data_IF_857634852530
#
_entry.id   IF_857634852530
#
_cell.length_a   1.000
_cell.length_b   1.000
_cell.length_c   1.000
_cell.angle_alpha   90.00
_cell.angle_beta   90.00
_cell.angle_gamma   90.00
#
_symmetry.space_group_name_H-M   'P 1'
#
loop_
_entity.id
_entity.type
_entity.pdbx_description
1 polymer ?
#
# COMPACT_ATOMS: atom_id res chain seq x y z
N UNK A 1 -25.91 14.64 13.85
CA UNK A 1 -24.79 14.53 14.81
C UNK A 1 -23.94 13.77 14.31
N UNK A 2 -23.79 12.80 13.62
CA UNK A 2 -22.53 11.91 12.83
C UNK A 2 -21.90 12.56 12.04
N UNK A 3 -22.82 13.18 11.27
CA UNK A 3 -21.87 13.52 9.72
C UNK A 3 -21.00 15.32 9.85
N UNK A 4 -20.84 15.79 11.03
CA UNK A 4 -20.35 17.16 11.04
C UNK A 4 -18.99 16.48 11.98
N UNK A 5 -18.69 15.41 12.56
CA UNK A 5 -17.47 14.92 13.02
C UNK A 5 -16.91 14.56 11.26
N UNK A 6 -17.09 13.31 10.87
CA UNK A 6 -16.40 13.05 9.62
C UNK A 6 -16.05 14.31 8.30
N UNK A 7 -16.53 15.61 8.39
CA UNK A 7 -16.27 16.63 7.73
C UNK A 7 -14.92 17.12 8.49
N UNK A 8 -15.16 17.02 9.99
CA UNK A 8 -13.89 17.88 10.44
C UNK A 8 -12.60 16.87 10.75
N UNK A 9 -12.31 15.55 10.55
CA UNK A 9 -11.64 14.83 10.46
C UNK A 9 -11.03 15.11 8.98
N UNK A 10 -11.60 14.79 8.21
CA UNK A 10 -11.48 15.05 6.54
C UNK A 10 -11.01 16.07 6.18
N UNK A 11 -10.85 17.42 6.75
CA UNK A 11 -10.20 18.80 6.89
C UNK A 11 -9.07 19.01 8.00
N UNK A 12 -9.02 17.98 8.86
CA UNK A 12 -7.69 18.21 9.68
C UNK A 12 -6.28 17.03 8.89
N UNK A 13 -6.92 16.34 8.54
CA UNK A 13 -5.19 15.39 7.77
C UNK A 13 -4.94 16.29 6.13
N UNK A 14 -6.29 16.63 5.62
CA UNK A 14 -5.64 17.56 4.10
C UNK A 14 -5.43 19.24 4.81
N UNK A 15 -5.13 19.64 5.86
CA UNK A 15 -4.14 21.04 6.57
C UNK A 15 -3.23 20.77 6.72
N UNK A 16 -3.13 19.24 7.33
CA UNK A 16 -1.58 18.70 7.85
C UNK A 16 -0.85 18.40 6.83
N UNK A 17 -1.36 17.71 6.08
CA UNK A 17 -0.99 17.64 4.25
C UNK A 17 -0.55 18.77 3.44
N UNK A 18 -1.07 19.49 3.82
CA UNK A 18 -0.83 20.63 3.11
C UNK A 18 0.69 21.74 3.30
N UNK A 19 0.50 21.84 5.14
CA UNK A 19 1.65 22.22 5.44
C UNK A 19 3.07 21.82 5.58
N UNK A 20 2.97 19.94 5.77
CA UNK A 20 3.81 19.08 5.43
C UNK A 20 4.41 19.56 3.64
N UNK A 21 3.92 19.32 3.21
CA UNK A 21 4.07 19.36 1.94
C UNK A 21 4.53 20.75 1.30
N UNK A 22 4.08 21.77 1.81
CA UNK A 22 4.84 23.52 1.72
C UNK A 22 6.37 23.59 2.21
N UNK A 23 6.05 22.80 3.74
CA UNK A 23 7.51 22.86 4.24
C UNK A 23 9.11 21.80 3.33
N UNK A 24 8.15 20.75 2.97
CA UNK A 24 8.86 20.03 1.96
C UNK A 24 8.72 20.59 0.30
N UNK A 25 8.55 21.44 0.05
CA UNK A 25 8.23 21.84 -1.66
C UNK A 25 9.14 22.90 -1.92
N UNK A 26 9.62 23.30 -1.01
CA UNK A 26 9.97 25.25 -1.27
C UNK A 26 11.31 25.08 -1.90
N UNK A 27 11.79 23.87 -2.88
CA UNK A 27 13.52 23.78 -3.42
C UNK A 27 13.33 24.03 -4.65
N UNK A 28 11.94 25.38 -5.09
CA UNK A 28 11.82 25.19 -6.31
C UNK A 28 11.78 26.79 -6.63
N UNK A 29 12.98 27.31 -6.58
CA UNK A 29 13.22 29.05 -6.68
C UNK A 29 13.60 28.97 -8.45
N UNK A 30 12.12 29.29 -9.40
CA UNK A 30 12.47 29.39 -10.58
C UNK A 30 13.31 30.93 -10.59
N UNK A 31 14.37 30.74 -11.52
CA UNK A 31 14.74 32.27 -11.86
C UNK A 31 14.99 31.81 -13.66
N UNK A 32 14.03 32.85 -14.42
CA UNK A 32 14.45 32.84 -15.59
C UNK A 32 15.57 33.24 -15.92
N UNK A 33 15.72 32.86 -17.55
CA UNK A 33 17.11 33.14 -17.54
C UNK A 33 17.24 34.38 -18.60
N UNK A 34 18.17 35.73 -18.10
CA UNK A 34 18.13 36.26 -18.49
C UNK A 34 19.53 36.65 -18.90
N UNK A 35 19.71 37.27 -20.21
CA UNK A 35 20.90 37.14 -20.85
C UNK A 35 22.40 37.85 -20.37
N UNK A 36 23.66 37.04 -21.04
CA UNK A 36 24.86 38.01 -21.25
C UNK A 36 25.47 38.99 -19.92
N UNK A 37 27.07 38.33 -20.01
CA UNK A 37 27.84 39.21 -19.82
C UNK A 37 29.31 37.95 -19.10
N UNK A 38 30.24 38.06 -19.90
CA UNK A 38 31.76 37.54 -19.75
C UNK A 38 32.66 38.02 -18.67
N UNK A 39 33.19 37.19 -18.05
CA UNK A 39 34.65 37.62 -17.27
C UNK A 39 34.58 36.52 -16.30
N UNK A 40 35.79 35.53 -16.40
CA UNK A 40 37.39 36.22 -16.71
C UNK A 40 37.99 35.99 -15.40
N UNK A 41 38.51 35.02 -14.35
CA UNK A 41 39.40 35.37 -13.61
C UNK A 41 39.95 33.88 -12.79
N UNK A 42 40.96 33.26 -13.19
CA UNK A 42 41.59 32.61 -12.53
C UNK A 42 42.33 32.84 -10.94
N UNK A 43 42.41 32.23 -9.77
CA UNK A 43 43.66 32.21 -9.10
C UNK A 43 42.86 31.05 -7.73
N UNK A 44 44.14 29.94 -7.95
CA UNK A 44 44.20 29.19 -6.61
C UNK A 44 44.24 29.87 -5.18
N UNK A 45 43.84 29.36 -4.57
CA UNK A 45 44.96 29.16 -3.02
C UNK A 45 44.01 28.36 -1.96
N UNK A 46 44.92 27.39 -0.97
CA UNK A 46 44.55 26.85 -0.45
C UNK A 46 44.63 27.51 1.38
N UNK A 47 43.50 27.01 2.41
CA UNK A 47 43.94 27.12 3.67
C UNK A 47 43.25 26.18 4.65
N UNK A 48 44.30 25.07 4.90
CA UNK A 48 43.50 24.31 5.91
C UNK A 48 43.48 25.08 7.22
N UNK A 49 42.52 24.55 8.30
CA UNK A 49 42.05 25.35 9.27
C UNK A 49 40.84 24.29 10.00
N UNK A 50 41.83 23.59 10.80
CA UNK A 50 41.23 22.30 11.84
C UNK A 50 40.76 23.52 13.51
N UNK A 51 39.53 23.11 13.61
CA UNK A 51 39.29 23.58 15.25
C UNK A 51 37.57 24.04 15.67
N UNK A 52 37.48 23.11 16.37
CA UNK A 52 36.07 23.30 16.87
C UNK A 52 35.12 22.56 17.04
N UNK A 53 35.45 21.62 18.13
CA UNK A 53 34.63 20.72 18.80
C UNK A 53 33.48 22.18 19.68
N UNK A 54 32.40 22.37 19.49
CA UNK A 54 31.65 23.23 19.70
C UNK A 54 30.38 22.43 20.32
N UNK A 55 30.01 21.77 21.40
CA UNK A 55 29.23 21.34 22.37
C UNK A 55 27.97 22.57 22.60
N UNK A 56 27.44 22.73 21.71
CA UNK A 56 26.22 23.40 22.09
C UNK A 56 25.02 23.41 22.71
N UNK A 57 25.13 23.26 24.43
CA UNK A 57 24.02 23.26 25.09
C UNK A 57 23.12 24.26 25.08
N UNK A 58 22.03 24.48 23.86
CA UNK A 58 21.02 25.81 23.56
C UNK A 58 20.36 25.05 24.38
N UNK A 59 19.72 26.78 25.06
CA UNK A 59 18.27 26.85 25.84
C UNK A 59 17.33 26.23 24.75
N UNK A 60 15.99 25.67 25.29
CA UNK A 60 15.20 24.72 24.99
C UNK A 60 14.65 25.97 23.44
N UNK A 61 14.88 26.07 22.73
CA UNK A 61 14.06 26.05 21.39
C UNK A 61 12.42 26.44 21.58
N UNK A 62 12.10 27.21 21.55
CA UNK A 62 10.23 26.73 21.92
C UNK A 62 9.88 25.74 20.46
N UNK A 63 9.03 24.56 20.92
CA UNK A 63 8.92 23.61 20.59
C UNK A 63 7.88 24.31 19.01
N UNK A 64 8.26 24.29 17.76
CA UNK A 64 7.43 24.28 16.74
C UNK A 64 7.80 23.20 16.05
N UNK A 65 8.24 22.28 15.69
CA UNK A 65 7.31 20.86 15.30
C UNK A 65 7.67 20.16 16.35
N UNK A 66 6.64 19.22 16.68
CA UNK A 66 6.88 17.90 17.64
C UNK A 66 7.46 16.79 16.96
N UNK A 67 8.12 17.02 15.93
CA UNK A 67 8.56 15.48 15.60
C UNK A 67 10.16 15.64 15.26
N UNK A 68 11.02 17.12 15.31
CA UNK A 68 12.05 17.47 15.15
C UNK A 68 12.66 18.09 16.73
N UNK A 69 11.84 18.66 17.20
CA UNK A 69 11.57 19.46 18.82
C UNK A 69 11.68 18.37 19.76
N UNK A 70 11.33 17.35 19.68
CA UNK A 70 10.33 16.74 20.98
C UNK A 70 10.94 15.33 21.02
N UNK A 71 10.87 14.36 21.87
CA UNK A 71 11.20 13.56 22.66
C UNK A 71 10.49 12.56 21.72
N UNK A 72 10.36 11.40 21.31
CA UNK A 72 8.91 10.38 20.91
C UNK A 72 8.04 10.29 22.05
N UNK A 73 6.72 10.39 21.41
CA UNK A 73 5.55 10.33 22.49
C UNK A 73 5.96 8.20 23.62
N UNK A 74 5.51 8.19 24.52
CA UNK A 74 5.31 7.34 25.46
C UNK A 74 4.15 6.20 24.86
N UNK A 75 4.65 5.69 23.99
CA UNK A 75 3.60 4.57 23.43
C UNK A 75 2.78 4.57 22.28
N UNK A 76 2.01 3.62 21.86
CA UNK A 76 1.71 3.77 20.57
C UNK A 76 0.28 4.58 20.56
N UNK A 77 -0.09 4.95 21.57
CA UNK A 77 -1.30 5.91 21.85
C UNK A 77 -1.09 7.41 22.68
N UNK A 78 -0.11 7.88 22.03
CA UNK A 78 0.63 9.31 22.81
C UNK A 78 1.19 9.71 21.41
N UNK A 79 0.93 11.35 21.26
CA UNK A 79 1.25 11.95 19.78
C UNK A 79 2.35 12.94 20.60
N UNK A 80 3.37 13.03 20.07
CA UNK A 80 4.54 14.65 20.82
C UNK A 80 3.53 15.41 19.86
N UNK A 81 3.23 17.06 21.16
CA UNK A 81 2.76 18.06 20.73
C UNK A 81 3.54 19.24 20.80
N UNK A 82 3.58 20.25 20.06
CA UNK A 82 4.37 21.57 20.55
C UNK A 82 3.02 22.28 21.59
N UNK A 83 2.78 22.32 22.60
CA UNK A 83 1.66 22.84 23.31
C UNK A 83 2.45 24.35 24.67
N UNK A 84 2.08 26.14 23.51
CA UNK A 84 2.62 26.81 24.42
C UNK A 84 4.20 27.16 24.04
N UNK A 85 4.62 26.38 23.01
CA UNK A 85 6.06 26.74 22.77
C UNK A 85 6.83 25.88 23.65
N UNK A 86 6.22 24.58 23.93
CA UNK A 86 6.91 23.57 24.65
C UNK A 86 6.48 21.96 24.63
N UNK A 87 7.56 21.32 24.27
CA UNK A 87 6.95 19.57 23.88
C UNK A 87 5.67 19.37 25.29
N UNK A 88 4.89 18.78 24.90
CA UNK A 88 3.73 18.13 25.51
C UNK A 88 3.45 16.62 24.61
N UNK A 89 2.59 15.66 25.51
CA UNK A 89 2.24 14.60 25.02
C UNK A 89 0.63 14.82 24.84
N UNK A 90 -0.10 14.46 24.05
CA UNK A 90 -1.45 13.88 24.17
C UNK A 90 -2.07 12.49 23.74
N UNK A 91 -2.89 12.01 23.98
CA UNK A 91 -3.37 10.92 23.56
C UNK A 91 -3.93 11.07 22.12
N UNK A 92 -3.16 10.53 21.23
CA UNK A 92 -3.96 10.02 19.90
C UNK A 92 -5.42 9.93 19.92
N UNK A 93 -5.99 10.66 18.74
CA UNK A 93 -7.71 10.81 18.82
C UNK A 93 -7.70 9.16 19.27
N UNK A 94 -8.96 8.84 19.76
CA UNK A 94 -9.88 7.32 20.43
C UNK A 94 -10.58 6.88 18.87
N UNK A 95 -10.07 5.32 18.89
CA UNK A 95 -10.13 4.56 17.92
C UNK A 95 -8.74 4.60 17.17
N UNK A 96 -7.74 5.33 16.98
CA UNK A 96 -6.67 5.06 16.35
C UNK A 96 -5.74 3.64 16.43
N UNK A 97 -5.78 2.92 15.52
CA UNK A 97 -4.97 1.84 15.56
C UNK A 97 -3.58 1.84 16.50
N UNK A 98 -3.70 0.58 17.10
CA UNK A 98 -2.30 0.48 17.98
C UNK A 98 -1.85 -1.19 18.11
N UNK A 99 -0.90 -1.79 18.48
CA UNK A 99 -0.13 -2.39 18.80
C UNK A 99 -0.11 -2.86 16.72
N UNK A 100 1.04 -4.12 17.34
CA UNK A 100 1.33 -4.88 16.01
C UNK A 100 0.33 -5.14 14.59
N UNK A 101 -1.03 -5.63 14.93
CA UNK A 101 -1.38 -6.48 14.14
C UNK A 101 -2.87 -5.68 14.41
N UNK A 102 -3.19 -4.14 14.00
CA UNK A 102 -4.09 -3.79 14.38
C UNK A 102 -5.60 -3.83 15.06
N UNK A 103 -5.47 -5.24 16.09
CA UNK A 103 -6.32 -5.84 16.82
C UNK A 103 -6.71 -4.76 18.54
N UNK A 104 -5.83 -3.43 18.53
CA UNK A 104 -5.82 -2.97 19.60
C UNK A 104 -6.59 -1.50 18.78
N UNK A 105 -6.92 -0.96 20.03
CA UNK A 105 -7.08 0.94 19.33
C UNK A 105 -6.88 1.90 20.58
N UNK A 106 -6.46 2.67 20.31
CA UNK A 106 -6.14 4.15 21.47
C UNK A 106 -7.56 4.21 22.01
N UNK A 107 -7.70 4.02 23.21
CA UNK A 107 -8.91 4.78 23.99
C UNK A 107 -8.73 6.14 24.45
N UNK A 108 -9.91 7.06 24.97
CA UNK A 108 -9.96 8.58 25.06
C UNK A 108 -8.52 8.85 26.33
N UNK A 109 -8.04 7.93 26.84
CA UNK A 109 -6.99 7.65 28.15
C UNK A 109 -5.30 7.76 27.54
N UNK A 110 -5.30 7.36 26.06
CA UNK A 110 -4.07 7.10 25.33
C UNK A 110 -3.40 5.53 25.68
N UNK A 111 -4.40 5.10 26.22
CA UNK A 111 -4.06 3.30 26.21
C UNK A 111 -4.17 3.02 24.99
N UNK A 112 -3.62 1.83 24.71
CA UNK A 112 -3.58 0.32 23.63
C UNK A 112 -5.01 -0.47 24.25
N UNK A 113 -5.80 -0.73 23.71
CA UNK A 113 -6.33 -1.33 24.34
C UNK A 113 -7.25 -2.51 23.23
N UNK A 114 -6.88 -3.95 23.38
CA UNK A 114 -7.89 -4.77 22.30
C UNK A 114 -8.68 -4.21 21.86
N UNK A 115 -9.29 -4.40 20.76
CA UNK A 115 -11.00 -4.33 20.07
C UNK A 115 -12.06 -5.36 20.53
N UNK A 116 -13.03 -4.50 21.61
CA UNK A 116 -14.17 -5.37 21.77
C UNK A 116 -14.99 -5.19 21.02
N UNK A 117 -14.33 -6.66 19.21
CA UNK A 117 -15.26 -7.41 18.66
C UNK A 117 -16.31 -7.73 18.98
N UNK A 118 -17.78 -6.96 18.39
CA UNK A 118 -18.97 -7.59 19.07
C UNK A 118 -18.72 -9.21 18.85
N UNK A 119 -19.65 -9.80 19.64
CA UNK A 119 -19.50 -11.17 19.94
C UNK A 119 -18.95 -12.42 18.40
N UNK A 120 -18.55 -13.08 18.81
CA UNK A 120 -17.80 -13.49 17.65
C UNK A 120 -16.95 -13.24 16.28
N UNK A 121 -16.68 -12.25 16.85
CA UNK A 121 -15.47 -11.51 15.86
C UNK A 121 -13.85 -11.89 15.97
N UNK A 122 -13.28 -12.35 15.10
CA UNK A 122 -11.65 -12.50 15.50
C UNK A 122 -10.85 -10.83 15.51
N UNK A 123 -11.18 -10.04 14.33
CA UNK A 123 -10.28 -8.97 13.96
C UNK A 123 -11.42 -7.91 13.18
N UNK A 124 -10.83 -6.84 13.58
CA UNK A 124 -11.89 -5.59 13.08
C UNK A 124 -11.45 -5.74 11.39
N UNK A 125 -12.35 -5.32 10.48
CA UNK A 125 -12.45 -5.05 8.81
C UNK A 125 -12.51 -6.46 8.37
N UNK A 126 -12.71 -7.88 9.40
CA UNK A 126 -13.39 -8.73 8.37
C UNK A 126 -14.82 -8.55 8.17
N UNK A 127 -15.73 -9.35 7.38
CA UNK A 127 -16.56 -9.22 6.77
C UNK A 127 -18.00 -9.79 8.31
N UNK A 128 -18.77 -8.41 8.09
CA UNK A 128 -19.59 -9.04 9.35
C UNK A 128 -18.94 -8.32 11.03
N UNK A 129 -17.60 -7.97 11.09
CA UNK A 129 -17.08 -7.60 11.40
C UNK A 129 -17.01 -5.62 11.72
N UNK A 130 -17.34 -4.70 12.46
CA UNK A 130 -16.40 -3.68 12.72
C UNK A 130 -15.73 -3.13 11.82
N UNK A 131 -16.08 -1.70 11.12
CA UNK A 131 -15.22 -1.28 10.20
C UNK A 131 -13.95 -0.83 10.61
N UNK A 132 -13.96 -0.45 11.79
CA UNK A 132 -13.15 -0.02 13.09
C UNK A 132 -13.29 -0.47 13.85
N UNK A 133 -12.76 -0.22 15.14
CA UNK A 133 -12.51 -0.51 16.68
C UNK A 133 -14.19 0.69 16.84
N UNK A 134 -15.12 0.01 17.89
CA UNK A 134 -15.75 1.26 18.37
C UNK A 134 -16.85 1.57 17.15
N UNK A 135 -16.97 1.14 16.05
CA UNK A 135 -17.69 1.65 14.85
C UNK A 135 -19.01 0.19 15.51
N UNK A 136 -20.45 0.62 14.80
CA UNK A 136 -21.22 0.00 14.40
C UNK A 136 -21.47 -0.58 12.85
N UNK A 137 -20.98 0.52 12.21
CA UNK A 137 -21.17 0.01 10.48
C UNK A 137 -20.04 -1.05 10.49
N UNK A 138 -20.79 -2.29 9.75
CA UNK A 138 -20.15 -3.40 9.58
C UNK A 138 -19.88 -3.73 7.94
N UNK A 139 -18.60 -4.17 7.54
CA UNK A 139 -18.35 -4.49 6.18
C UNK A 139 -19.09 -5.70 5.41
N UNK A 140 -19.24 -4.57 4.66
CA UNK A 140 -20.80 -5.81 3.87
C UNK A 140 -19.42 -6.80 3.07
N UNK A 141 -20.15 -7.94 3.08
CA UNK A 141 -19.03 -9.43 2.91
C UNK A 141 -19.10 -9.40 1.28
N UNK A 142 -17.73 -8.81 0.53
CA UNK A 142 -17.42 -8.58 -0.79
C UNK A 142 -18.20 -9.73 -1.60
N UNK A 143 -18.70 -10.09 -3.01
CA UNK A 143 -19.19 -10.59 -3.70
C UNK A 143 -18.23 -12.04 -3.77
N UNK A 144 -16.93 -12.08 -3.96
CA UNK A 144 -16.07 -12.87 -3.88
C UNK A 144 -16.04 -13.85 -3.20
N UNK A 145 -16.14 -13.26 -1.43
CA UNK A 145 -16.32 -13.96 -0.19
C UNK A 145 -17.83 -14.41 0.02
N UNK A 146 -18.55 -14.34 -1.06
CA UNK A 146 -20.51 -14.85 -0.67
C UNK A 146 -20.48 -16.32 0.01
N UNK A 147 -19.92 -16.99 -0.67
CA UNK A 147 -19.65 -18.22 -0.45
C UNK A 147 -18.75 -19.18 0.55
N UNK A 148 -18.45 -18.36 1.17
CA UNK A 148 -17.07 -18.59 2.00
C UNK A 148 -16.27 -19.98 1.69
N UNK A 149 -15.92 -19.98 0.57
CA UNK A 149 -15.43 -21.11 -0.39
C UNK A 149 -13.44 -21.03 -0.03
N UNK A 150 -13.28 -22.23 -0.07
CA UNK A 150 -11.59 -22.27 0.09
C UNK A 150 -11.12 -21.11 -0.17
N UNK A 151 -10.11 -20.16 0.13
CA UNK A 151 -9.74 -18.97 -0.38
C UNK A 151 -10.43 -17.81 -0.29
N UNK A 152 -11.67 -18.11 -0.16
CA UNK A 152 -12.82 -16.97 -0.60
C UNK A 152 -13.91 -16.82 0.90
N UNK A 153 -12.88 -17.24 2.32
CA UNK A 153 -13.16 -17.12 3.38
C UNK A 153 -13.01 -17.03 4.41
N UNK A 154 -12.83 -18.24 5.68
CA UNK A 154 -12.48 -18.08 6.81
C UNK A 154 -11.24 -18.63 6.59
N UNK A 155 -10.08 -19.01 6.01
CA UNK A 155 -9.09 -19.81 5.49
C UNK A 155 -7.56 -19.11 4.99
N UNK A 156 -7.19 -17.62 4.89
CA UNK A 156 -5.88 -17.54 5.07
C UNK A 156 -5.13 -17.10 6.35
N UNK A 157 -4.16 -16.87 5.67
CA UNK A 157 -2.94 -16.80 7.18
C UNK A 157 -3.08 -17.49 7.99
N UNK A 158 -2.43 -17.46 9.10
CA UNK A 158 -2.35 -17.88 10.33
C UNK A 158 -3.76 -17.57 11.31
N UNK A 159 -4.38 -19.10 11.61
CA UNK A 159 -5.62 -19.01 12.39
C UNK A 159 -6.60 -18.79 11.42
N UNK A 160 -6.90 -19.36 10.64
CA UNK A 160 -8.01 -19.31 9.34
C UNK A 160 -8.46 -18.07 9.27
N UNK A 161 -7.82 -16.61 9.05
CA UNK A 161 -8.20 -15.63 9.06
C UNK A 161 -9.02 -15.57 7.84
N UNK A 162 -9.78 -14.12 7.95
CA UNK A 162 -10.18 -14.18 6.49
C UNK A 162 -9.89 -13.46 5.68
N UNK A 163 -9.74 -14.37 4.37
CA UNK A 163 -9.00 -13.64 3.13
C UNK A 163 -9.69 -12.47 2.50
N UNK A 164 -10.67 -12.19 2.92
CA UNK A 164 -11.50 -10.71 2.81
C UNK A 164 -11.32 -9.67 3.54
N UNK A 165 -10.53 -9.97 4.69
CA UNK A 165 -10.34 -8.80 5.81
C UNK A 165 -9.60 -7.64 5.10
N UNK A 166 -9.84 -6.46 5.56
CA UNK A 166 -9.26 -5.26 5.02
C UNK A 166 -9.08 -4.30 6.12
N UNK A 167 -8.00 -3.92 6.12
CA UNK A 167 -7.37 -2.78 7.25
C UNK A 167 -7.33 -1.25 6.76
N UNK A 168 -8.16 -0.24 7.77
CA UNK A 168 -7.83 0.89 7.72
C UNK A 168 -6.47 1.50 7.84
N UNK A 169 -6.04 2.03 6.91
CA UNK A 169 -4.56 2.41 6.63
C UNK A 169 -5.44 4.22 6.69
N UNK A 170 -4.97 4.85 8.11
CA UNK A 170 -5.33 6.04 8.76
C UNK A 170 -4.80 6.88 8.00
N UNK A 171 -5.28 7.92 7.18
CA UNK A 171 -4.63 9.33 6.82
C UNK A 171 -3.18 9.78 7.15
N UNK A 172 -2.75 10.26 6.64
CA UNK A 172 -1.14 10.81 7.13
C UNK A 172 -0.34 10.86 6.02
N UNK A 173 1.21 11.38 6.58
CA UNK A 173 2.18 11.97 5.20
C UNK A 173 2.99 11.01 5.61
N UNK A 174 4.26 11.09 4.14
CA UNK A 174 5.59 10.45 4.21
C UNK A 174 6.05 11.02 3.08
N UNK A 175 7.27 10.65 3.03
CA UNK A 175 8.17 10.68 1.65
C UNK A 175 8.94 9.35 1.04
N UNK A 176 8.29 9.14 -0.35
CA UNK A 176 8.09 8.18 -1.06
C UNK A 176 9.27 7.19 -1.19
N UNK A 177 9.93 7.89 -1.64
CA UNK A 177 11.67 7.36 -1.98
C UNK A 177 12.46 7.64 -0.61
N UNK A 178 12.00 8.04 0.41
CA UNK A 178 13.07 7.65 1.70
C UNK A 178 13.10 6.49 2.77
N UNK A 179 14.12 6.04 3.34
CA UNK A 179 13.65 4.74 3.94
C UNK A 179 14.62 4.86 5.15
N UNK A 180 15.75 6.06 5.41
CA UNK A 180 16.69 6.64 6.40
C UNK A 180 17.82 5.70 6.04
N UNK A 181 17.52 4.72 5.48
CA UNK A 181 18.84 3.51 5.42
C UNK A 181 19.50 3.87 3.72
N UNK A 182 19.09 3.14 2.78
CA UNK A 182 19.79 2.97 1.80
C UNK A 182 19.21 4.54 0.57
N UNK A 183 17.73 4.62 0.66
CA UNK A 183 17.48 5.91 0.19
C UNK A 183 16.62 6.51 1.24
N UNK A 184 17.35 7.93 0.52
CA UNK A 184 17.77 9.48 1.59
C UNK A 184 17.13 9.97 0.64
N UNK A 185 16.08 9.86 -0.38
CA UNK A 185 15.59 10.46 -1.44
C UNK A 185 14.35 11.36 -0.78
N UNK A 186 14.53 12.50 0.23
CA UNK A 186 13.15 13.50 0.69
C UNK A 186 12.35 14.15 -0.36
N UNK A 187 12.38 13.80 -1.51
CA UNK A 187 12.41 15.09 -2.83
C UNK A 187 11.03 14.88 -2.91
N UNK A 188 9.95 13.76 -2.41
CA UNK A 188 9.19 13.39 -3.05
C UNK A 188 8.08 12.90 -1.40
N UNK A 189 7.81 14.24 -0.89
CA UNK A 189 6.49 14.18 -0.06
C UNK A 189 5.29 14.03 -0.80
N UNK A 190 4.32 13.22 0.04
CA UNK A 190 2.81 12.38 -0.23
C UNK A 190 2.38 12.83 1.30
N UNK A 191 0.64 13.19 0.82
CA UNK A 191 -0.25 12.75 1.78
C UNK A 191 -1.56 11.71 0.98
N UNK A 192 -1.76 10.85 2.19
CA UNK A 192 -2.81 10.22 1.60
C UNK A 192 -4.10 10.07 2.50
N UNK A 193 -5.49 10.16 2.16
CA UNK A 193 -6.60 9.91 2.61
C UNK A 193 -6.62 9.26 3.53
N UNK A 194 -7.98 8.86 4.58
CA UNK A 194 -8.11 7.34 4.84
C UNK A 194 -8.63 6.75 3.89
N UNK A 195 -7.73 5.26 3.94
CA UNK A 195 -8.41 3.83 3.44
C UNK A 195 -8.41 2.71 3.95
N UNK A 196 -9.05 1.73 3.02
CA UNK A 196 -8.96 0.50 3.38
C UNK A 196 -8.17 -0.40 2.24
N UNK A 197 -7.18 -1.01 2.65
CA UNK A 197 -6.70 -2.20 1.85
C UNK A 197 -6.81 -3.67 2.34
N UNK A 198 -6.82 -4.47 1.49
CA UNK A 198 -6.92 -6.05 1.51
C UNK A 198 -6.06 -6.80 2.59
N UNK A 199 -6.39 -7.07 3.41
CA UNK A 199 -4.83 -7.41 4.19
C UNK A 199 -4.21 -8.75 3.46
N UNK A 200 -4.74 -9.44 2.13
CA UNK A 200 -4.02 -10.39 1.55
C UNK A 200 -3.94 -10.04 0.39
N UNK A 201 -3.07 -10.33 -0.44
CA UNK A 201 -3.27 -10.75 -1.91
C UNK A 201 -4.63 -11.49 -2.52
N UNK A 202 -5.14 -10.65 -3.66
CA UNK A 202 -6.42 -11.92 -3.96
C UNK A 202 -5.81 -12.50 -4.30
N UNK A 203 -6.66 -14.33 -4.07
CA UNK A 203 -6.35 -15.45 -4.01
C UNK A 203 -7.17 -16.19 -5.18
N UNK A 204 -6.56 -17.08 -5.39
CA UNK A 204 -7.20 -18.00 -6.82
C UNK A 204 -9.16 -18.41 -6.11
N UNK A 205 -9.06 -18.55 -5.11
CA UNK A 205 -10.46 -18.49 -4.42
C UNK A 205 -11.28 -17.88 -4.83
N UNK A 206 -10.57 -16.49 -4.24
CA UNK A 206 -11.67 -15.01 -4.48
C UNK A 206 -11.66 -14.52 -6.28
N UNK A 207 -10.63 -15.02 -6.87
CA UNK A 207 -10.36 -14.92 -8.11
C UNK A 207 -11.90 -15.77 -8.79
N UNK A 208 -11.88 -17.31 -8.14
CA UNK A 208 -12.57 -18.46 -9.03
C UNK A 208 -13.90 -17.73 -8.54
N UNK A 209 -14.22 -16.74 -7.59
CA UNK A 209 -15.95 -16.68 -7.49
C UNK A 209 -16.34 -15.76 -8.52
N UNK A 210 -14.95 -14.77 -8.68
CA UNK A 210 -15.17 -13.71 -10.05
C UNK A 210 -15.66 -14.52 -11.29
N UNK A 211 -14.50 -15.54 -11.80
CA UNK A 211 -14.49 -16.40 -12.82
C UNK A 211 -16.15 -17.04 -13.02
N UNK A 212 -16.29 -17.62 -11.84
CA UNK A 212 -17.82 -18.39 -11.78
C UNK A 212 -18.90 -17.53 -12.23
N UNK A 213 -19.21 -16.12 -11.77
CA UNK A 213 -19.75 -15.28 -11.82
C UNK A 213 -19.91 -14.94 -13.05
N UNK A 214 -19.16 -15.21 -14.31
CA UNK A 214 -19.19 -15.03 -15.56
C UNK A 214 -18.52 -13.41 -15.92
N UNK A 215 -18.06 -13.18 -14.89
CA UNK A 215 -16.92 -11.66 -15.10
C UNK A 215 -15.69 -11.60 -15.34
N UNK A 216 -15.37 -10.05 -15.64
CA UNK A 216 -13.58 -10.31 -16.23
C UNK A 216 -13.57 -10.53 -17.51
N UNK A 217 -14.43 -10.51 -18.40
CA UNK A 217 -14.72 -11.16 -20.31
C UNK A 217 -15.25 -9.75 -20.37
N UNK A 218 -15.13 -9.69 -22.17
CA UNK A 218 -15.68 -8.74 -22.88
C UNK A 218 -17.33 -8.58 -22.83
N UNK A 219 -18.15 -9.75 -22.69
CA UNK A 219 -19.57 -9.77 -22.41
C UNK A 219 -20.15 -9.19 -21.14
N UNK A 220 -19.14 -9.24 -19.90
CA UNK A 220 -19.45 -9.06 -19.03
C UNK A 220 -18.49 -7.93 -18.19
N UNK A 221 -18.24 -7.15 -18.74
CA UNK A 221 -17.27 -6.18 -18.45
C UNK A 221 -17.77 -5.30 -16.75
N UNK A 222 -16.63 -4.65 -16.35
CA UNK A 222 -17.23 -3.44 -14.98
C UNK A 222 -17.81 -1.92 -15.77
N UNK A 223 -18.89 -2.00 -14.94
CA UNK A 223 -20.12 -0.17 -15.55
C UNK A 223 -19.07 0.75 -15.18
N UNK A 224 -19.26 1.42 -16.40
CA UNK A 224 -18.57 2.82 -16.55
C UNK A 224 -18.42 3.58 -15.11
N UNK A 225 -17.12 4.17 -14.85
CA UNK A 225 -16.70 4.59 -13.52
C UNK A 225 -16.66 3.57 -12.40
N UNK A 226 -16.94 2.42 -12.30
CA UNK A 226 -17.04 1.55 -11.13
C UNK A 226 -15.16 1.11 -10.99
N UNK A 227 -15.12 1.05 -9.58
CA UNK A 227 -13.59 0.65 -9.29
C UNK A 227 -12.58 2.36 -9.04
N UNK A 228 -13.65 3.11 -9.17
CA UNK A 228 -13.01 4.93 -8.89
C UNK A 228 -12.16 4.89 -7.84
N UNK A 229 -11.21 5.40 -7.73
CA UNK A 229 -10.91 6.44 -6.65
C UNK A 229 -11.68 7.37 -6.13
N UNK A 230 -12.41 7.82 -4.99
CA UNK A 230 -13.23 9.22 -4.43
C UNK A 230 -12.36 10.25 -4.97
N UNK A 231 -10.94 10.14 -4.74
CA UNK A 231 -10.63 11.56 -4.51
C UNK A 231 -9.57 11.86 -5.98
N UNK A 232 -9.96 11.07 -6.79
CA UNK A 232 -9.29 10.97 -8.38
C UNK A 232 -10.16 10.57 -9.38
N UNK A 233 -10.75 12.36 -9.55
CA UNK A 233 -11.80 12.20 -11.19
C UNK A 233 -11.68 11.03 -12.10
N UNK A 234 -12.46 10.48 -12.63
CA UNK A 234 -12.24 9.93 -14.33
C UNK A 234 -11.17 8.43 -13.68
N UNK A 235 -11.17 7.85 -12.30
CA UNK A 235 -10.39 6.99 -12.35
C UNK A 235 -10.44 5.76 -12.49
N UNK A 236 -12.34 5.83 -12.45
CA UNK A 236 -13.29 4.42 -12.86
C UNK A 236 -13.14 3.79 -14.91
N UNK A 237 -13.66 2.87 -14.65
CA UNK A 237 -13.49 2.02 -15.42
C UNK A 237 -13.97 2.71 -16.55
N UNK A 238 -13.02 2.11 -18.12
CA UNK A 238 -14.07 3.22 -19.31
C UNK A 238 -14.12 2.49 -20.12
N UNK A 239 -15.02 2.53 -21.29
CA UNK A 239 -15.89 1.84 -22.35
C UNK A 239 -14.20 1.48 -23.17
N UNK A 240 -13.63 2.12 -23.62
CA UNK A 240 -12.15 1.41 -24.03
C UNK A 240 -11.67 0.24 -23.95
N UNK A 241 -11.67 0.18 -22.64
CA UNK A 241 -11.23 -1.30 -21.57
C UNK A 241 -11.70 -2.40 -21.86
N UNK A 242 -12.83 -2.44 -22.33
CA UNK A 242 -13.96 -3.92 -22.65
C UNK A 242 -12.86 -4.42 -23.47
N UNK A 243 -12.69 -4.41 -24.65
CA UNK A 243 -11.70 -4.96 -25.61
C UNK A 243 -10.48 -5.49 -25.36
N UNK A 244 -9.93 -5.06 -24.04
CA UNK A 244 -8.78 -5.62 -23.10
C UNK A 244 -9.17 -6.86 -22.35
N UNK A 245 -10.04 -6.95 -22.27
CA UNK A 245 -10.59 -8.54 -21.75
C UNK A 245 -10.57 -9.47 -21.96
N UNK A 246 -10.84 -10.79 -22.26
CA UNK A 246 -10.73 -11.56 -22.82
C UNK A 246 -12.04 -12.22 -23.49
N UNK A 247 -12.67 -12.90 -24.66
CA UNK A 247 -14.03 -12.34 -24.99
C UNK A 247 -15.02 -13.46 -24.19
N UNK A 248 -14.50 -14.43 -23.36
CA UNK A 248 -15.74 -15.08 -22.89
C UNK A 248 -14.64 -15.48 -21.99
N UNK A 249 -15.63 -16.47 -20.29
CA UNK A 249 -15.26 -17.56 -19.60
C UNK A 249 -13.83 -17.97 -19.58
N UNK A 250 -13.71 -18.89 -21.09
CA UNK A 250 -13.32 -20.12 -21.44
C UNK A 250 -11.94 -19.62 -21.91
N UNK A 251 -11.87 -18.48 -22.62
CA UNK A 251 -10.89 -17.74 -23.04
C UNK A 251 -10.08 -17.24 -22.25
N UNK A 252 -10.64 -16.69 -20.96
CA UNK A 252 -10.34 -16.17 -19.90
C UNK A 252 -9.37 -17.51 -18.98
N UNK A 253 -10.20 -18.34 -18.22
CA UNK A 253 -9.50 -19.58 -18.04
C UNK A 253 -7.78 -20.38 -18.84
N UNK A 254 -8.43 -20.23 -20.00
CA UNK A 254 -6.84 -20.44 -20.52
C UNK A 254 -5.94 -19.64 -20.63
N UNK A 255 -6.21 -18.41 -20.55
CA UNK A 255 -4.88 -17.43 -20.44
C UNK A 255 -4.43 -17.02 -19.33
N UNK A 256 -5.43 -17.23 -18.02
CA UNK A 256 -4.57 -17.24 -16.78
C UNK A 256 -3.65 -18.39 -16.47
N UNK A 257 -3.57 -19.49 -17.45
CA UNK A 257 -2.46 -20.46 -18.02
C UNK A 257 -1.25 -19.92 -18.74
N UNK A 258 -0.57 -18.40 -18.12
CA UNK A 258 -0.24 -17.84 -19.24
C UNK A 258 1.19 -17.87 -19.74
N UNK A 259 2.08 -19.16 -19.42
CA UNK A 259 3.21 -19.29 -19.79
C UNK A 259 3.70 -20.48 -19.65
N UNK A 260 4.70 -21.16 -20.26
CA UNK A 260 4.97 -22.67 -20.59
C UNK A 260 5.94 -23.08 -19.13
N UNK A 261 6.31 -22.11 -18.45
CA UNK A 261 7.07 -22.86 -16.87
C UNK A 261 6.27 -23.94 -15.88
N UNK A 262 4.53 -23.44 -16.26
CA UNK A 262 3.84 -24.13 -15.05
C UNK A 262 4.10 -23.30 -14.08
N UNK A 263 3.87 -22.23 -13.63
CA UNK A 263 4.33 -21.26 -12.15
C UNK A 263 3.21 -20.42 -12.11
N UNK A 264 1.64 -20.32 -12.92
CA UNK A 264 0.86 -20.05 -12.51
C UNK A 264 -0.21 -21.13 -11.70
N UNK A 265 -1.24 -20.03 -10.80
CA UNK A 265 -1.61 -20.56 -9.56
C UNK A 265 -2.96 -20.58 -10.01
N UNK A 266 -3.72 -20.59 -11.27
CA UNK A 266 -5.06 -20.82 -11.63
C UNK A 266 -5.34 -22.43 -12.11
N UNK A 267 -6.04 -23.19 -11.34
CA UNK A 267 -6.55 -24.51 -11.82
C UNK A 267 -8.08 -24.07 -12.40
N UNK A 268 -8.29 -25.03 -13.06
CA UNK A 268 -9.62 -25.22 -13.69
C UNK A 268 -10.91 -25.58 -12.97
N UNK A 269 -10.14 -26.78 -12.31
CA UNK A 269 -11.37 -26.89 -10.37
C UNK A 269 -10.87 -26.46 -9.53
N UNK A 270 -11.55 -25.70 -7.91
CA UNK A 270 -11.32 -25.95 -7.27
C UNK A 270 -10.00 -27.21 -6.72
N UNK A 271 -8.53 -27.02 -5.90
CA UNK A 271 -7.79 -27.48 -5.13
C UNK A 271 -7.16 -26.80 -4.43
N UNK A 272 -5.69 -27.16 -3.85
CA UNK A 272 -4.77 -26.89 -2.95
C UNK A 272 -4.65 -25.60 -3.18
N UNK A 273 -4.48 -25.00 -4.64
CA UNK A 273 -4.06 -23.46 -5.00
C UNK A 273 -5.08 -22.49 -4.46
N UNK A 274 -5.80 -22.71 -3.82
CA UNK A 274 -6.79 -21.93 -3.83
C UNK A 274 -6.49 -20.19 -2.62
N UNK A 275 -5.73 -20.88 -2.13
CA UNK A 275 -5.07 -19.87 -1.03
C UNK A 275 -3.99 -19.36 -1.15
N UNK A 276 -3.01 -19.87 -2.16
CA UNK A 276 -2.34 -19.09 -3.48
C UNK A 276 -2.91 -17.64 -3.78
N UNK A 277 -1.76 -16.33 -3.78
CA UNK A 277 -2.59 -15.53 -4.87
C UNK A 277 -2.36 -16.01 -5.98
N UNK A 278 -3.70 -15.44 -6.70
CA UNK A 278 -4.01 -15.41 -8.15
C UNK A 278 -2.83 -14.27 -9.00
N UNK A 279 -2.03 -15.36 -9.61
CA UNK A 279 -1.35 -14.54 -11.02
C UNK A 279 -1.59 -14.58 -12.35
N UNK A 280 -0.57 -14.16 -13.50
CA UNK A 280 -1.05 -14.39 -14.58
C UNK A 280 -2.66 -13.61 -15.10
N UNK A 281 -2.18 -12.39 -14.14
CA UNK A 281 -3.49 -11.66 -14.13
C UNK A 281 -3.10 -10.22 -15.44
N UNK A 282 -3.60 -10.18 -15.97
CA UNK A 282 -3.12 -8.52 -16.61
C UNK A 282 -3.77 -7.29 -15.44
N UNK A 283 -3.76 -6.48 -16.00
CA UNK A 283 -3.72 -4.97 -15.08
C UNK A 283 -5.50 -4.75 -14.87
N UNK A 284 -6.02 -5.15 -16.68
CA UNK A 284 -7.70 -4.86 -16.45
C UNK A 284 -8.21 -5.76 -15.90
N UNK A 285 -7.67 -7.21 -15.89
CA UNK A 285 -8.46 -8.05 -14.62
C UNK A 285 -8.67 -7.58 -13.35
N UNK A 286 -7.41 -7.36 -12.61
CA UNK A 286 -7.04 -7.38 -11.28
C UNK A 286 -8.01 -6.01 -10.91
N UNK A 287 -8.28 -4.90 -11.98
CA UNK A 287 -9.20 -3.92 -11.89
C UNK A 287 -10.25 -3.99 -12.21
N UNK A 288 -10.84 -5.25 -12.99
CA UNK A 288 -12.37 -5.50 -13.14
C UNK A 288 -12.71 -6.78 -12.08
N UNK A 289 -12.04 -7.37 -11.46
CA UNK A 289 -12.11 -7.64 -10.27
C UNK A 289 -11.95 -6.70 -8.71
N UNK A 290 -11.28 -5.72 -8.82
CA UNK A 290 -11.01 -5.02 -7.31
C UNK A 290 -12.62 -4.34 -7.81
N UNK A 291 -12.90 -3.92 -9.06
CA UNK A 291 -14.41 -3.23 -8.92
C UNK A 291 -15.51 -3.87 -8.82
N UNK A 292 -15.47 -4.93 -9.25
CA UNK A 292 -16.55 -6.26 -8.91
C UNK A 292 -16.86 -6.15 -7.36
N UNK A 293 -15.55 -6.71 -6.94
CA UNK A 293 -15.54 -6.45 -5.59
C UNK A 293 -16.17 -5.46 -4.16
N UNK A 294 -16.29 -4.74 -5.03
CA UNK A 294 -16.76 -3.79 -4.32
C UNK A 294 -15.47 -2.57 -3.57
N UNK A 295 -14.42 -2.52 -4.08
CA UNK A 295 -13.38 -1.84 -4.59
C UNK A 295 -12.55 -1.40 -5.44
N UNK A 296 -11.71 -1.43 -5.56
CA UNK A 296 -10.43 -0.50 -6.69
C UNK A 296 -8.77 -1.06 -6.20
N UNK A 297 -8.00 -1.18 -7.32
CA UNK A 297 -6.94 -1.04 -7.47
C UNK A 297 -6.29 0.16 -6.60
N UNK A 298 -5.51 -0.08 -5.07
CA UNK A 298 -4.63 0.84 -4.54
C UNK A 298 -3.95 2.10 -6.07
N UNK A 299 -3.97 3.18 -5.63
CA UNK A 299 -2.90 4.02 -6.04
C UNK A 299 -1.58 3.52 -5.24
N UNK A 300 -0.77 3.69 -6.35
CA UNK A 300 0.94 3.55 -5.68
C UNK A 300 1.17 4.44 -4.26
N UNK A 301 0.44 5.56 -4.49
CA UNK A 301 0.68 6.53 -2.94
C UNK A 301 0.30 5.38 -2.05
N UNK A 302 -1.02 4.98 -2.03
CA UNK A 302 -1.67 4.49 -0.82
C UNK A 302 -1.03 2.98 -0.68
N UNK A 303 -0.42 2.51 -1.46
CA UNK A 303 0.62 0.97 -1.29
C UNK A 303 1.81 1.30 -0.72
N UNK A 304 2.22 2.17 -1.08
CA UNK A 304 3.30 2.78 -0.56
C UNK A 304 3.72 3.20 0.54
N UNK A 305 2.52 3.62 0.97
CA UNK A 305 1.78 4.84 2.83
C UNK A 305 2.46 2.99 3.19
N UNK A 306 1.31 2.62 2.56
CA UNK A 306 1.15 0.97 3.71
C UNK A 306 2.49 0.18 3.95
N UNK A 307 3.30 -0.28 3.14
CA UNK A 307 4.39 -0.67 2.80
C UNK A 307 5.27 -0.17 3.76
N UNK A 308 5.32 1.29 3.75
CA UNK A 308 6.52 2.29 4.55
C UNK A 308 5.84 2.23 6.04
N UNK A 309 4.91 1.91 6.42
CA UNK A 309 4.44 2.30 7.79
C UNK A 309 3.76 3.73 8.07
N UNK A 310 4.14 4.74 7.16
CA UNK A 310 3.46 6.04 6.74
C UNK A 310 4.63 6.94 6.86
N UNK A 311 4.69 7.34 8.44
CA UNK A 311 6.05 8.49 8.74
C UNK A 311 6.71 7.87 9.16
N UNK A 312 6.55 6.57 9.57
CA UNK A 312 8.02 5.95 9.70
C UNK A 312 8.88 5.09 8.95
N UNK A 313 8.55 5.76 7.72
CA UNK A 313 9.86 5.31 6.52
C UNK A 313 10.33 3.76 6.32
N UNK A 314 9.41 2.87 6.78
CA UNK A 314 10.28 1.44 6.94
C UNK A 314 10.96 1.07 5.97
N UNK A 315 12.21 0.51 5.42
CA UNK A 315 12.53 0.16 4.22
C UNK A 315 11.58 -1.36 4.19
N UNK A 316 11.10 -1.97 5.01
CA UNK A 316 10.14 -3.22 4.29
C UNK A 316 8.75 -3.23 5.29
N UNK A 317 7.75 -3.39 4.61
CA UNK A 317 6.92 -3.61 5.81
C UNK A 317 6.40 -3.76 7.26
N UNK A 318 7.56 -4.63 7.71
CA UNK A 318 7.83 -5.09 9.28
C UNK A 318 8.86 -3.92 9.59
N UNK A 319 9.59 -3.21 9.19
CA UNK A 319 10.71 -2.56 9.72
C UNK A 319 11.91 -2.46 8.76
N UNK A 320 13.34 -2.96 9.34
CA UNK A 320 14.69 -2.70 8.62
C UNK A 320 14.93 -3.97 8.26
N UNK A 321 15.22 -5.53 8.83
CA UNK A 321 15.84 -6.35 8.53
C UNK A 321 14.92 -7.36 7.48
N UNK A 322 15.43 -7.89 6.61
CA UNK A 322 15.08 -8.92 5.31
C UNK A 322 15.87 -9.64 5.71
N UNK A 323 14.49 -11.06 5.85
CA UNK A 323 14.93 -12.63 6.17
C UNK A 323 13.86 -13.22 5.77
N UNK A 324 13.83 -14.41 5.25
CA UNK A 324 12.96 -15.68 4.87
C UNK A 324 12.33 -16.18 5.99
N UNK A 325 11.86 -15.54 7.12
CA UNK A 325 10.91 -15.76 8.32
C UNK A 325 9.73 -14.91 7.92
N UNK A 326 10.14 -13.37 7.34
CA UNK A 326 9.08 -12.18 6.75
C UNK A 326 8.69 -12.07 5.34
N UNK A 327 9.35 -12.89 4.69
CA UNK A 327 9.29 -12.44 3.06
C UNK A 327 9.10 -13.91 2.45
N UNK A 328 8.30 -14.34 1.52
CA UNK A 328 8.82 -15.25 0.36
C UNK A 328 9.17 -14.55 -1.11
N UNK A 329 10.90 -14.85 -0.72
CA UNK A 329 11.65 -14.24 -2.32
C UNK A 329 12.68 -15.22 -2.35
N UNK A 330 12.96 -15.02 -3.60
CA UNK A 330 14.84 -14.95 -3.92
C UNK A 330 14.41 -17.26 -4.17
N UNK A 331 13.52 -17.28 -4.74
CA UNK A 331 13.58 -18.75 -4.76
C UNK A 331 13.23 -19.36 -3.58
N UNK A 332 12.86 -19.58 -2.24
CA UNK A 332 13.10 -19.75 -1.36
C UNK A 332 12.04 -20.22 -0.74
N UNK A 333 10.50 -19.71 -0.79
CA UNK A 333 9.65 -19.80 -0.27
C UNK A 333 9.43 -21.56 0.34
N UNK A 334 9.70 -22.44 -0.77
CA UNK A 334 9.29 -23.51 0.12
C UNK A 334 11.00 -24.32 0.57
N UNK A 335 11.89 -23.25 1.28
CA UNK A 335 12.61 -23.87 2.48
C UNK A 335 13.98 -24.38 1.04
N UNK A 336 13.88 -24.59 -0.05
CA UNK A 336 14.83 -24.65 -0.91
C UNK A 336 16.10 -23.99 -0.80
N UNK A 337 17.52 -24.04 -1.63
CA UNK A 337 18.00 -23.21 -1.92
C UNK A 337 17.59 -22.23 -3.03
N UNK A 338 18.14 -21.04 -2.67
CA UNK A 338 17.81 -19.72 -4.02
C UNK A 338 18.16 -20.16 -5.01
N UNK A 339 16.88 -19.45 -5.48
CA UNK A 339 17.92 -19.60 -7.08
C UNK A 339 17.00 -20.44 -8.72
N UNK A 340 16.48 -21.75 -7.72
CA UNK A 340 15.67 -22.73 -8.54
C UNK A 340 13.86 -22.26 -8.03
N UNK A 341 13.44 -21.74 -9.00
CA UNK A 341 11.79 -21.13 -8.58
C UNK A 341 11.23 -22.79 -9.13
N UNK A 342 10.32 -22.78 -8.13
CA UNK A 342 9.21 -23.79 -8.20
C UNK A 342 7.77 -23.31 -8.15
N UNK A 343 6.59 -23.89 -8.30
CA UNK A 343 5.54 -23.38 -7.96
C UNK A 343 5.17 -23.44 -6.52
N UNK A 344 6.30 -24.11 -5.80
CA UNK A 344 6.25 -24.03 -3.99
C UNK A 344 6.60 -23.22 -3.15
N UNK A 345 7.27 -22.10 -4.14
CA UNK A 345 7.72 -21.18 -3.85
C UNK A 345 6.98 -19.50 -3.55
N UNK A 346 5.47 -20.06 -4.35
CA UNK A 346 4.69 -19.29 -4.19
C UNK A 346 3.89 -19.39 -2.83
N UNK A 347 3.60 -18.83 -1.51
CA UNK A 347 2.82 -19.05 -0.47
C UNK A 347 1.48 -18.57 -0.58
N UNK A 348 0.65 -19.74 0.27
CA UNK A 348 -0.71 -19.10 0.78
C UNK A 348 -0.78 -18.05 1.21
N UNK A 349 -1.08 -16.44 0.86
CA UNK A 349 -1.54 -15.56 1.65
C UNK A 349 -1.39 -15.59 2.88
N UNK A 350 -0.43 -14.87 3.36
CA UNK A 350 -0.38 -14.72 4.99
C UNK A 350 0.44 -15.52 5.58
N UNK A 351 0.86 -16.74 4.99
CA UNK A 351 2.30 -17.83 5.69
C UNK A 351 3.20 -17.17 6.03
N UNK A 352 3.76 -15.51 6.13
CA UNK A 352 5.04 -15.27 6.88
C UNK A 352 4.36 -13.73 7.66
N UNK A 353 3.37 -14.05 9.11
CA UNK A 353 2.38 -12.93 9.65
C UNK A 353 4.07 -12.11 10.11
N UNK A 354 5.17 -12.49 10.51
CA UNK A 354 6.37 -11.75 11.62
C UNK A 354 6.79 -10.49 10.06
N UNK A 355 6.32 -10.69 8.96
CA UNK A 355 6.45 -9.95 7.92
C UNK A 355 5.32 -8.89 7.59
N UNK A 356 4.00 -9.04 8.36
CA UNK A 356 3.11 -7.96 8.71
C UNK A 356 3.30 -6.55 8.25
N UNK A 357 2.50 -5.77 7.64
CA UNK A 357 2.81 -3.89 8.03
C UNK A 357 2.43 -3.01 9.42
N UNK A 358 2.51 -2.04 9.48
CA UNK A 358 2.49 -1.32 10.66
C UNK A 358 0.78 -1.90 10.84
N UNK A 359 -0.17 -2.18 9.98
CA UNK A 359 -1.66 -1.96 10.57
C UNK A 359 -1.94 -3.20 9.80
N UNK A 360 -1.18 -4.46 9.76
CA UNK A 360 -1.55 -5.86 9.96
C UNK A 360 -1.90 -6.57 8.22
N UNK A 361 -1.29 -5.86 7.11
CA UNK A 361 -0.96 -6.14 5.74
C UNK A 361 -0.39 -7.06 5.77
N UNK A 362 -0.94 -8.63 5.58
CA UNK A 362 0.48 -9.53 4.98
C UNK A 362 1.34 -9.16 3.41
N UNK A 363 2.17 -9.77 3.48
CA UNK A 363 3.17 -9.51 2.17
C UNK A 363 2.64 -8.77 1.29
N UNK A 364 2.73 -7.35 1.84
CA UNK A 364 3.17 -6.12 1.27
C UNK A 364 4.99 -6.40 0.68
N UNK A 365 5.77 -7.06 0.71
CA UNK A 365 7.41 -7.54 0.41
C UNK A 365 6.85 -9.13 0.47
N UNK A 366 7.57 -9.55 -1.20
CA UNK A 366 7.42 -10.60 -1.41
C UNK A 366 6.23 -11.34 -1.85
N UNK A 367 6.55 -12.46 -1.83
CA UNK A 367 5.26 -13.37 -2.89
C UNK A 367 4.88 -12.81 -4.24
N UNK A 368 4.02 -12.00 -4.38
CA UNK A 368 3.84 -11.20 -6.23
C UNK A 368 4.19 -10.02 -6.04
N UNK A 369 4.59 -9.44 -6.94
CA UNK A 369 4.27 -8.07 -7.36
C UNK A 369 3.19 -7.74 -7.44
N UNK A 370 2.67 -6.60 -7.24
CA UNK A 370 1.11 -5.68 -6.73
C UNK A 370 0.94 -4.86 -8.45
N UNK A 371 0.40 -5.31 -9.03
CA UNK A 371 -0.53 -3.72 -9.84
C UNK A 371 -1.38 -2.94 -9.15
N UNK A 372 -0.78 -1.84 -9.18
CA UNK A 372 -1.48 -0.97 -8.66
C UNK A 372 -2.30 0.29 -9.76
N UNK A 373 -2.78 1.37 -9.56
CA UNK A 373 -3.45 2.20 -10.38
C UNK A 373 -2.58 2.99 -11.55
N UNK A 374 -1.57 3.49 -11.10
CA UNK A 374 -0.69 4.35 -11.67
C UNK A 374 -0.18 3.56 -13.15
N UNK A 375 0.17 5.23 -14.12
CA UNK A 375 0.56 4.51 -15.05
C UNK A 375 2.39 4.93 -14.56
N UNK A 376 3.06 4.19 -15.15
CA UNK A 376 4.95 4.15 -14.88
C UNK A 376 5.06 5.66 -15.82
N UNK A 377 5.66 6.76 -14.64
CA UNK A 377 6.90 7.53 -14.46
C UNK A 377 8.15 7.07 -13.97
N UNK A 378 9.10 8.14 -14.74
CA UNK A 378 10.26 8.13 -13.42
C UNK A 378 10.32 8.33 -12.46
N UNK A 379 9.72 9.86 -12.55
CA UNK A 379 9.40 11.17 -11.87
C UNK A 379 8.41 10.78 -11.02
N UNK A 380 7.80 10.48 -9.98
CA UNK A 380 6.88 10.53 -9.29
C UNK A 380 6.10 12.01 -9.16
N UNK A 381 4.64 12.33 -8.99
CA UNK A 381 4.21 13.50 -9.18
C UNK A 381 4.09 14.41 -7.89
N UNK A 382 4.60 15.79 -7.89
CA UNK A 382 4.63 16.33 -6.83
C UNK A 382 3.96 17.65 -6.84
N UNK A 383 3.29 18.74 -6.20
CA UNK A 383 2.66 17.79 -4.82
C UNK A 383 1.56 16.56 -4.87
N UNK A 384 1.87 15.53 -3.66
CA UNK A 384 1.00 14.45 -3.82
C UNK A 384 0.16 14.64 -2.78
N UNK A 385 -1.30 14.79 -3.22
CA UNK A 385 -2.43 14.19 -2.22
C UNK A 385 -3.34 13.46 -3.03
N UNK A 386 -3.43 12.40 -2.57
CA UNK A 386 -4.63 11.20 -3.55
C UNK A 386 -3.65 10.99 -4.16
N UNK A 387 -2.66 11.41 -5.02
CA UNK A 387 -2.25 11.37 -6.27
C UNK A 387 -2.20 9.99 -7.27
N UNK A 388 -2.28 10.30 -7.95
CA UNK A 388 -2.09 8.93 -9.37
C UNK A 388 -1.57 9.73 -11.08
N UNK A 389 -0.74 8.77 -11.16
CA UNK A 389 -0.21 9.24 -12.76
C UNK A 389 -1.46 8.66 -13.56
N UNK A 390 -1.89 9.87 -14.24
CA UNK A 390 -2.90 9.41 -15.43
C UNK A 390 -2.00 9.62 -16.61
N UNK A 391 -2.15 8.69 -17.59
CA UNK A 391 -1.86 8.82 -18.96
C UNK A 391 -3.28 8.22 -19.77
N UNK A 392 -3.76 9.23 -20.42
CA UNK A 392 -4.70 8.82 -21.51
C UNK A 392 -3.88 8.66 -22.91
N UNK A 393 -3.78 8.00 -23.34
CA UNK A 393 -3.23 7.67 -24.85
C UNK A 393 -1.87 7.33 -25.57
N UNK A 394 -0.82 6.83 -24.59
CA UNK A 394 0.05 6.03 -25.28
C UNK A 394 0.05 5.06 -24.86
N UNK A 395 0.12 4.03 -26.46
CA UNK A 395 -0.18 2.98 -26.57
C UNK A 395 1.00 1.91 -26.34
N UNK A 396 2.06 1.99 -25.37
CA UNK A 396 3.18 1.71 -25.03
C UNK A 396 3.40 2.04 -23.79
N UNK A 397 2.61 2.44 -22.83
CA UNK A 397 3.05 3.19 -21.31
C UNK A 397 2.21 1.64 -20.67
N UNK A 398 3.73 1.61 -19.57
CA UNK A 398 3.47 0.59 -18.63
C UNK A 398 2.86 1.04 -17.33
N UNK A 399 2.36 0.25 -15.91
CA UNK A 399 1.46 -0.28 -14.95
C UNK A 399 2.75 -0.23 -13.74
N UNK A 400 2.39 0.65 -12.55
CA UNK A 400 3.12 0.32 -11.84
C UNK A 400 2.81 -0.92 -11.31
N UNK A 401 4.10 -1.36 -10.85
CA UNK A 401 3.94 -2.86 -9.74
C UNK A 401 4.63 -2.39 -8.37
N UNK A 402 4.52 -2.83 -6.99
CA UNK A 402 5.00 -3.29 -5.89
C UNK A 402 5.13 -3.69 -5.38
N UNK A 403 6.18 -4.26 -4.65
CA UNK A 403 6.36 -5.31 -3.44
C UNK A 403 7.61 -6.32 -3.68
N UNK A 404 8.12 -6.48 -4.84
CA UNK A 404 9.05 -7.45 -5.06
C UNK A 404 8.36 -9.07 -5.38
N UNK A 405 8.50 -10.01 -5.55
CA UNK A 405 7.57 -11.29 -5.68
C UNK A 405 8.51 -12.62 -5.07
N UNK A 406 8.16 -13.51 -5.50
CA UNK A 406 8.85 -14.74 -4.98
C UNK A 406 10.41 -14.88 -5.69
N UNK A 407 10.23 -14.67 -6.48
CA UNK A 407 11.48 -14.58 -7.67
C UNK A 407 12.84 -13.45 -7.36
N UNK A 408 11.93 -12.15 -6.40
CA UNK A 408 12.53 -11.62 -6.93
C UNK A 408 13.89 -11.21 -5.92
N UNK A 409 14.84 -10.50 -6.30
CA UNK A 409 16.12 -10.13 -5.22
C UNK A 409 15.89 -9.20 -4.08
N UNK A 410 16.25 -9.60 -2.81
CA UNK A 410 16.14 -8.42 -1.08
C UNK A 410 16.24 -7.00 -2.01
N UNK A 411 16.68 -6.17 -2.44
CA UNK A 411 16.28 -4.83 -3.26
C UNK A 411 15.08 -4.28 -3.45
N UNK A 412 14.75 -5.76 -4.32
CA UNK A 412 13.12 -5.42 -4.71
C UNK A 412 12.19 -5.51 -4.08
N UNK A 413 12.37 -6.38 -2.80
CA UNK A 413 11.19 -6.28 -1.81
C UNK A 413 11.12 -4.82 -0.57
N UNK A 414 12.00 -3.77 -1.08
CA UNK A 414 11.79 -2.62 -0.11
C UNK A 414 10.44 -1.94 -0.63
N UNK A 415 9.65 -1.22 0.59
CA UNK A 415 8.42 -0.13 0.50
C UNK A 415 8.96 0.78 -0.24
N UNK A 416 9.81 1.25 -0.96
CA UNK A 416 9.67 2.49 -1.90
C UNK A 416 10.17 2.17 -2.98
N UNK A 417 10.71 0.79 -3.18
CA UNK A 417 10.87 0.00 -4.83
C UNK A 417 9.86 -0.32 -5.51
N UNK A 418 9.93 -0.06 -6.52
CA UNK A 418 9.35 0.37 -8.30
C UNK A 418 9.54 -0.17 -9.17
N UNK A 419 9.11 -1.07 -9.80
CA UNK A 419 8.91 -1.21 -11.31
C UNK A 419 7.50 -1.60 -12.06
N UNK A 420 7.50 -2.15 -13.66
CA UNK A 420 6.49 -1.79 -14.43
C UNK A 420 6.33 -2.79 -15.07
N UNK A 421 5.10 -3.04 -15.52
CA UNK A 421 4.83 -4.37 -16.86
C UNK A 421 3.79 -3.44 -17.43
N UNK A 422 3.62 -3.83 -18.63
CA UNK A 422 2.78 -3.73 -19.58
C UNK A 422 1.61 -4.00 -19.26
N UNK A 423 0.54 -3.08 -19.07
CA UNK A 423 -0.86 -3.66 -18.81
C UNK A 423 -1.62 -5.06 -19.07
N UNK A 424 -1.27 -5.41 -20.23
CA UNK A 424 -1.57 -6.74 -21.11
C UNK A 424 -0.74 -8.00 -20.65
N UNK A 425 0.38 -7.70 -19.62
CA UNK A 425 0.97 -8.61 -19.95
C UNK A 425 0.30 -9.41 -18.93
N UNK A 426 0.58 -11.04 -18.79
CA UNK A 426 0.52 -11.88 -17.83
C UNK A 426 1.82 -12.87 -17.61
N UNK A 427 2.13 -12.35 -16.19
CA UNK A 427 3.29 -12.16 -15.78
C UNK A 427 2.83 -13.27 -14.68
N UNK A 428 4.08 -14.33 -14.46
CA UNK A 428 3.61 -15.40 -13.03
C UNK A 428 4.08 -15.21 -11.55
N UNK A 429 4.74 -13.74 -11.63
CA UNK A 429 4.99 -13.31 -10.70
C UNK A 429 4.49 -11.75 -10.17
N UNK A 430 3.22 -11.55 -11.10
CA UNK A 430 2.51 -10.16 -10.57
C UNK A 430 1.10 -10.84 -10.12
N UNK A 431 0.77 -10.31 -9.34
CA UNK A 431 -0.98 -10.43 -9.08
C UNK A 431 -1.28 -8.88 -8.78
N UNK A 432 -2.20 -8.92 -7.38
CA UNK A 432 -2.98 -7.71 -7.59
C UNK A 432 -3.59 -7.91 -5.69
N UNK A 433 -3.56 -6.55 -5.06
CA UNK A 433 -4.63 -6.45 -4.18
C UNK A 433 -5.57 -5.26 -4.69
N UNK A 434 -6.75 -5.65 -3.10
CA UNK A 434 -7.76 -4.03 -3.63
C UNK A 434 -7.57 -3.40 -2.53
N UNK A 435 -7.84 -1.90 -2.47
CA UNK A 435 -8.02 -0.90 -1.83
C UNK A 435 -9.69 -0.58 -1.87
N UNK A 436 -10.12 0.18 -0.82
CA UNK A 436 -11.62 0.22 -0.43
C UNK A 436 -11.86 1.48 0.37
N UNK A 437 -12.93 2.38 0.28
CA UNK A 437 -13.44 3.56 0.64
C UNK A 437 -13.03 3.31 2.11
N UNK A 438 -13.07 4.46 2.94
CA UNK A 438 -12.85 3.45 4.68
C UNK A 438 -14.30 3.56 5.00
#
# INVERSE_FOLDING_TARGET
MALLVSISLVSGCNARARDFLDDHGGGGSGTEPGDGGSGGGASSSNASGSGGAGGGGGAPGACVDPAEDCAPARGPCMEAVCSEGACAERPRPAGTPCGPDGGAECNAAGVCVPCEGGDGCGECGDPGCPNTCGSQDVMATPPSCASGAPGAGDSCGAGDASCCGNRLVPCGTYLRSYDGGSNTDDSFPAAVSDFRLDKFEITVGRFRAFVEAGRGVQGNPPAIGAGRNPHVDGSGWIAGWNQRLEPNTAALKSALQCNGDRLWTWTDAPGPNEELPINCITWFEAFAFCAWDGGRLPTEAEWNYAAAGGDEHRPYPWGAALDGERAAYACTGDGSAAGDCALSDILPVGSKPSGDGRWGHSDLAGNLWEWTMDWWRDALPTPCIDCVHRVDGERDATRVTRGGSYRAPAPDLRAGNRDFSYPFDRVNNIGARCARDP
#
